data_IF_931470567761
#
_entry.id   IF_931470567761
#
_cell.length_a   1.000
_cell.length_b   1.000
_cell.length_c   1.000
_cell.angle_alpha   90.00
_cell.angle_beta   90.00
_cell.angle_gamma   90.00
#
_symmetry.space_group_name_H-M   'P 1'
#
loop_
_entity.id
_entity.type
_entity.pdbx_description
1 polymer ?
#
# COMPACT_ATOMS: atom_id res chain seq x y z
N UNK A 1 17.81 -3.38 -70.39
CA UNK A 1 18.78 -2.74 -69.40
C UNK A 1 18.19 -2.75 -68.06
N UNK A 2 18.17 -3.02 -66.92
CA UNK A 2 17.75 -2.76 -65.73
C UNK A 2 17.99 -1.29 -64.89
N UNK A 3 16.96 -0.78 -64.46
CA UNK A 3 16.74 0.03 -63.52
C UNK A 3 17.37 -0.56 -62.20
N UNK A 4 18.16 -0.42 -61.54
CA UNK A 4 18.27 -0.88 -59.83
C UNK A 4 17.40 0.25 -58.56
N UNK A 5 16.37 -0.24 -58.37
CA UNK A 5 15.81 0.82 -57.38
C UNK A 5 17.11 0.20 -55.82
N UNK A 6 17.59 1.02 -55.68
CA UNK A 6 18.45 1.86 -54.54
C UNK A 6 17.52 2.32 -53.44
N UNK A 7 17.49 1.18 -52.64
CA UNK A 7 16.83 1.44 -51.69
C UNK A 7 18.18 1.89 -50.73
N UNK A 8 18.49 3.01 -50.04
CA UNK A 8 19.86 3.90 -49.67
C UNK A 8 20.03 3.17 -48.19
N UNK A 9 19.99 1.84 -48.07
CA UNK A 9 20.66 1.28 -47.32
C UNK A 9 22.45 1.75 -46.99
N UNK A 10 22.21 2.77 -45.73
CA UNK A 10 23.46 3.90 -45.37
C UNK A 10 23.60 5.09 -45.56
N UNK A 11 22.40 5.63 -45.32
CA UNK A 11 22.21 7.16 -44.19
C UNK A 11 22.66 6.78 -42.86
N UNK A 12 23.93 7.56 -43.07
CA UNK A 12 24.64 7.38 -41.38
C UNK A 12 23.84 7.82 -40.43
N UNK A 13 23.25 7.13 -40.13
CA UNK A 13 22.44 7.18 -38.58
C UNK A 13 22.95 8.67 -37.92
N UNK A 14 22.27 9.64 -37.93
CA UNK A 14 23.47 10.40 -37.09
C UNK A 14 23.36 10.33 -35.51
N UNK A 15 24.27 10.85 -35.12
CA UNK A 15 24.80 10.34 -33.99
C UNK A 15 23.68 11.00 -32.67
N UNK A 16 22.75 11.86 -33.19
CA UNK A 16 21.68 12.57 -32.71
C UNK A 16 20.52 11.43 -32.51
N UNK A 17 20.09 10.98 -33.80
CA UNK A 17 19.38 9.81 -34.17
C UNK A 17 19.25 8.68 -33.70
N UNK A 18 21.02 8.38 -33.06
CA UNK A 18 21.29 7.01 -32.04
C UNK A 18 20.84 7.02 -30.91
N UNK A 19 21.39 8.11 -30.64
CA UNK A 19 20.80 9.21 -29.03
C UNK A 19 19.53 8.82 -28.61
N UNK A 20 18.54 9.16 -29.47
CA UNK A 20 17.43 9.68 -29.33
C UNK A 20 16.64 8.34 -29.99
N UNK A 21 16.82 7.30 -30.34
CA UNK A 21 16.60 5.52 -30.40
C UNK A 21 16.71 4.77 -28.70
N UNK A 22 18.12 5.50 -28.31
CA UNK A 22 18.60 4.60 -27.33
C UNK A 22 17.57 5.09 -26.06
N UNK A 23 17.37 6.21 -26.32
CA UNK A 23 16.69 7.28 -24.95
C UNK A 23 15.37 6.97 -25.03
N UNK A 24 14.63 6.39 -26.31
CA UNK A 24 13.17 6.10 -27.02
C UNK A 24 13.42 4.20 -26.36
N UNK A 25 14.41 3.51 -26.09
CA UNK A 25 14.29 2.06 -25.72
C UNK A 25 14.01 1.96 -24.20
N UNK A 26 15.29 3.15 -23.57
CA UNK A 26 15.29 3.32 -22.46
C UNK A 26 14.00 3.42 -21.97
N UNK A 27 13.03 4.48 -22.13
CA UNK A 27 11.72 5.37 -22.11
C UNK A 27 10.89 3.85 -22.13
N UNK A 28 11.16 2.94 -23.03
CA UNK A 28 10.32 1.86 -23.07
C UNK A 28 10.32 0.57 -22.33
N UNK A 29 11.63 0.70 -21.82
CA UNK A 29 11.94 -0.31 -20.49
C UNK A 29 11.35 -0.09 -19.09
N UNK A 30 12.16 1.10 -19.14
CA UNK A 30 10.82 1.55 -17.84
C UNK A 30 9.44 1.60 -17.80
N UNK A 31 8.85 2.17 -18.70
CA UNK A 31 7.92 1.73 -18.82
C UNK A 31 7.18 0.46 -18.78
N UNK A 32 7.72 -0.28 -19.37
CA UNK A 32 7.69 -2.29 -18.71
C UNK A 32 7.59 -2.35 -17.32
N UNK A 33 8.98 -1.64 -16.90
CA UNK A 33 9.37 -2.27 -15.67
C UNK A 33 8.22 -1.79 -14.70
N UNK A 34 7.32 -0.32 -15.01
CA UNK A 34 6.48 -0.12 -13.86
C UNK A 34 5.25 -0.82 -14.06
N UNK A 35 4.84 -1.11 -15.40
CA UNK A 35 3.79 -1.59 -15.95
C UNK A 35 3.92 -2.85 -15.10
N UNK A 36 4.47 -3.43 -15.10
CA UNK A 36 4.93 -5.08 -14.08
C UNK A 36 5.29 -4.52 -12.89
N UNK A 37 5.51 -3.87 -12.31
CA UNK A 37 5.22 -3.71 -10.85
C UNK A 37 3.56 -2.83 -10.59
N UNK A 38 3.11 -2.28 -11.60
CA UNK A 38 1.94 -2.06 -11.41
C UNK A 38 0.84 -3.31 -11.07
N UNK A 39 1.18 -4.18 -11.97
CA UNK A 39 0.52 -5.67 -12.12
C UNK A 39 0.91 -6.44 -10.47
N UNK A 40 2.31 -6.65 -10.03
CA UNK A 40 2.63 -6.95 -8.93
C UNK A 40 2.22 -6.55 -7.57
N UNK A 41 1.64 -4.96 -7.61
CA UNK A 41 1.17 -4.38 -6.55
C UNK A 41 -0.43 -4.59 -6.26
N UNK A 42 -1.21 -4.84 -7.82
CA UNK A 42 -2.44 -5.00 -7.75
C UNK A 42 -2.59 -6.61 -7.44
N UNK A 43 -1.98 -7.43 -7.92
CA UNK A 43 -1.88 -8.69 -7.18
C UNK A 43 -1.62 -8.58 -6.08
N UNK A 44 -1.13 -8.08 -5.30
CA UNK A 44 -0.93 -8.04 -4.02
C UNK A 44 -1.73 -7.52 -2.98
N UNK A 45 -2.24 -6.24 -3.70
CA UNK A 45 -4.16 -5.75 -3.14
C UNK A 45 -5.03 -6.47 -2.98
N UNK A 46 -4.82 -7.14 -4.44
CA UNK A 46 -6.14 -8.28 -4.08
C UNK A 46 -5.76 -9.43 -3.07
N UNK A 47 -4.42 -9.81 -3.66
CA UNK A 47 -4.85 -11.15 -2.43
C UNK A 47 -4.69 -10.59 -0.83
N UNK A 48 -4.15 -9.61 -0.47
CA UNK A 48 -4.34 -8.71 0.28
C UNK A 48 -6.01 -8.45 1.15
N UNK A 49 -6.82 -8.03 0.44
CA UNK A 49 -7.94 -7.81 0.46
C UNK A 49 -8.93 -8.63 0.24
N UNK A 50 -8.76 -9.97 -0.54
CA UNK A 50 -9.48 -11.56 -0.16
C UNK A 50 -8.82 -11.68 0.73
N UNK A 51 -8.25 -12.10 1.65
CA UNK A 51 -7.43 -12.44 3.14
C UNK A 51 -7.79 -11.32 3.77
N UNK A 52 -8.07 -10.52 3.63
CA UNK A 52 -8.39 -9.62 4.99
C UNK A 52 -10.02 -9.54 5.22
N UNK A 53 -10.99 -9.56 3.97
CA UNK A 53 -12.26 -9.53 4.21
C UNK A 53 -12.68 -11.04 4.25
N UNK A 54 -12.09 -12.44 3.73
CA UNK A 54 -12.00 -13.62 4.50
C UNK A 54 -11.88 -14.01 6.29
N UNK A 55 -10.75 -13.36 6.05
CA UNK A 55 -10.64 -12.88 7.55
C UNK A 55 -11.61 -12.03 8.65
N UNK A 56 -12.36 -10.67 8.15
CA UNK A 56 -13.23 -10.12 8.55
C UNK A 56 -14.38 -10.38 8.78
N UNK A 57 -14.98 -11.60 7.39
CA UNK A 57 -16.10 -12.52 7.42
C UNK A 57 -16.41 -13.66 8.56
N UNK A 58 -14.66 -14.47 8.64
CA UNK A 58 -14.66 -15.45 9.76
C UNK A 58 -14.72 -14.95 10.81
N UNK A 59 -13.81 -13.72 11.61
CA UNK A 59 -13.97 -13.19 13.12
C UNK A 59 -15.65 -13.08 13.22
N UNK A 60 -16.23 -12.36 12.27
CA UNK A 60 -17.65 -12.04 12.69
C UNK A 60 -18.54 -13.00 12.92
N UNK A 61 -18.40 -14.25 12.18
CA UNK A 61 -18.76 -15.53 12.40
C UNK A 61 -18.31 -16.08 13.82
N UNK A 62 -17.21 -16.02 13.91
CA UNK A 62 -16.68 -16.43 15.36
C UNK A 62 -17.07 -15.91 16.57
N UNK A 63 -17.36 -14.35 15.93
CA UNK A 63 -17.94 -13.47 17.22
C UNK A 63 -19.65 -14.30 17.39
N UNK A 64 -20.35 -14.02 16.34
CA UNK A 64 -21.78 -14.63 16.38
C UNK A 64 -21.77 -16.19 16.70
N UNK A 65 -21.07 -16.99 16.56
CA UNK A 65 -20.93 -18.25 17.07
C UNK A 65 -20.70 -18.65 18.77
N UNK A 66 -20.31 -17.35 19.31
CA UNK A 66 -19.95 -17.23 20.43
C UNK A 66 -21.10 -17.81 21.26
N UNK A 67 -22.34 -17.27 21.33
CA UNK A 67 -23.56 -17.90 22.92
C UNK A 67 -23.41 -19.02 22.65
N UNK A 68 -23.80 -19.63 20.94
CA UNK A 68 -24.06 -20.65 20.83
C UNK A 68 -23.16 -22.15 21.19
N UNK A 69 -21.49 -21.22 21.42
CA UNK A 69 -20.05 -22.00 21.84
C UNK A 69 -20.48 -22.12 23.19
N UNK A 70 -21.32 -21.17 23.94
CA UNK A 70 -21.71 -21.33 25.52
C UNK A 70 -22.53 -22.17 26.04
N UNK A 71 -23.42 -21.72 25.11
CA UNK A 71 -24.65 -23.23 25.71
C UNK A 71 -23.83 -24.80 25.19
N UNK A 72 -23.03 -24.83 23.95
CA UNK A 72 -22.57 -25.89 23.72
C UNK A 72 -22.05 -26.30 25.38
N UNK A 73 -20.56 -25.88 25.81
CA UNK A 73 -19.84 -26.21 26.94
C UNK A 73 -20.84 -26.52 27.83
N UNK A 74 -21.84 -25.71 28.19
CA UNK A 74 -22.47 -25.74 29.82
C UNK A 74 -23.16 -26.57 29.49
N UNK A 75 -23.84 -26.73 28.71
CA UNK A 75 -24.33 -28.32 28.35
C UNK A 75 -23.37 -29.78 28.90
N UNK A 76 -22.20 -29.65 28.05
CA UNK A 76 -21.17 -30.70 28.13
C UNK A 76 -20.73 -30.52 29.37
N UNK A 77 -20.46 -28.95 30.08
CA UNK A 77 -19.87 -29.14 32.09
C UNK A 77 -21.62 -29.91 33.02
N UNK A 78 -22.54 -29.94 32.20
CA UNK A 78 -23.67 -30.22 33.25
C UNK A 78 -23.90 -31.40 33.10
N UNK A 79 -23.36 -32.35 31.56
CA UNK A 79 -23.82 -33.56 31.56
C UNK A 79 -22.71 -34.47 32.43
N UNK A 80 -21.50 -33.75 32.67
CA UNK A 80 -20.19 -34.76 33.62
C UNK A 80 -20.13 -34.27 34.77
N UNK A 81 -20.50 -33.29 35.51
CA UNK A 81 -20.83 -32.84 36.74
C UNK A 81 -22.00 -32.83 37.34
N UNK A 82 -22.96 -32.70 37.07
CA UNK A 82 -24.68 -32.63 37.65
C UNK A 82 -24.70 -31.34 37.90
N UNK A 83 -24.20 -30.38 38.13
CA UNK A 83 -23.93 -28.89 38.91
C UNK A 83 -24.91 -28.18 38.42
N UNK A 84 -25.22 -26.97 38.93
CA UNK A 84 -26.48 -25.76 38.92
C UNK A 84 -25.83 -25.41 37.59
N UNK A 85 -27.26 -24.85 36.37
CA UNK A 85 -26.62 -24.42 35.45
C UNK A 85 -26.12 -23.27 34.95
N UNK A 86 -26.24 -22.65 36.16
CA UNK A 86 -25.50 -21.36 36.34
C UNK A 86 -24.02 -21.25 36.10
N UNK A 87 -23.81 -22.30 37.67
CA UNK A 87 -22.39 -22.27 37.42
C UNK A 87 -21.74 -22.80 36.12
N UNK A 88 -22.40 -23.94 35.51
CA UNK A 88 -21.80 -24.29 34.32
C UNK A 88 -21.66 -23.15 32.92
N UNK A 89 -22.64 -22.24 33.10
CA UNK A 89 -22.32 -20.83 31.83
C UNK A 89 -20.95 -20.35 32.47
N UNK A 90 -21.31 -19.91 34.05
CA UNK A 90 -20.20 -19.17 34.12
C UNK A 90 -18.39 -19.08 33.86
N UNK A 91 -18.54 -21.25 33.95
CA UNK A 91 -17.44 -21.42 34.12
C UNK A 91 -16.82 -21.61 31.99
N UNK A 92 -18.16 -22.16 31.32
CA UNK A 92 -18.45 -21.94 29.91
C UNK A 92 -17.84 -20.49 29.65
N UNK A 93 -18.20 -19.53 30.04
CA UNK A 93 -17.93 -17.76 29.97
C UNK A 93 -16.67 -17.78 30.15
N UNK A 94 -15.77 -18.33 31.49
CA UNK A 94 -14.01 -18.05 32.11
C UNK A 94 -13.33 -18.55 30.72
N UNK A 95 -14.06 -20.36 30.39
CA UNK A 95 -12.87 -20.55 29.54
C UNK A 95 -12.80 -20.12 28.16
N UNK A 96 -14.30 -19.20 27.53
CA UNK A 96 -14.21 -18.80 26.58
C UNK A 96 -12.68 -17.41 26.77
N UNK A 97 -13.22 -16.66 27.63
CA UNK A 97 -12.33 -15.64 28.14
C UNK A 97 -10.64 -16.37 27.88
N UNK A 98 -10.73 -17.23 28.70
CA UNK A 98 -9.31 -17.40 28.83
C UNK A 98 -8.54 -18.11 27.63
N UNK A 99 -9.43 -18.27 26.62
CA UNK A 99 -9.29 -18.82 25.25
C UNK A 99 -8.83 -17.47 24.51
N UNK A 100 -10.04 -16.46 24.40
CA UNK A 100 -9.56 -15.32 24.14
C UNK A 100 -8.59 -14.45 24.48
N UNK A 101 -7.74 -14.86 26.01
CA UNK A 101 -6.73 -14.26 26.39
C UNK A 101 -5.64 -14.70 25.83
N UNK A 102 -5.68 -15.74 25.49
CA UNK A 102 -4.36 -16.66 25.01
C UNK A 102 -4.66 -16.11 23.35
N UNK A 103 -5.27 -16.13 22.38
CA UNK A 103 -5.58 -15.52 21.25
C UNK A 103 -4.73 -14.64 21.31
N UNK A 104 -5.61 -13.44 22.25
CA UNK A 104 -4.83 -12.21 22.19
C UNK A 104 -3.50 -11.78 22.38
N UNK A 105 -2.97 -12.62 23.47
CA UNK A 105 -1.26 -13.00 23.45
C UNK A 105 -0.65 -13.20 22.15
N UNK A 106 -1.00 -14.01 21.38
CA UNK A 106 -0.18 -14.71 20.27
C UNK A 106 -0.46 -13.38 18.95
N UNK A 107 -1.41 -13.20 19.06
CA UNK A 107 -2.22 -12.06 17.82
C UNK A 107 -0.95 -10.80 18.69
N UNK A 108 -0.50 -10.60 19.46
CA UNK A 108 0.24 -9.34 19.88
C UNK A 108 1.59 -9.90 20.00
N UNK A 109 2.29 -11.16 20.27
CA UNK A 109 3.40 -11.27 19.77
C UNK A 109 3.59 -11.77 18.18
N UNK A 110 2.41 -12.17 17.47
CA UNK A 110 3.01 -11.92 16.13
C UNK A 110 3.06 -10.48 15.56
N UNK A 111 2.15 -9.39 16.24
CA UNK A 111 2.01 -8.27 15.69
C UNK A 111 3.41 -7.47 16.28
N UNK A 112 3.72 -7.92 17.17
CA UNK A 112 5.25 -7.17 17.62
C UNK A 112 6.67 -7.53 16.75
N UNK A 113 6.30 -9.09 16.41
CA UNK A 113 6.98 -9.67 15.15
C UNK A 113 7.13 -9.32 14.40
N UNK A 114 5.68 -8.92 13.60
CA UNK A 114 5.73 -7.80 12.54
C UNK A 114 6.06 -6.31 12.67
N UNK A 115 6.21 -5.72 13.31
CA UNK A 115 6.66 -4.64 13.69
C UNK A 115 7.82 -4.35 14.12
N UNK A 116 8.58 -5.36 14.52
CA UNK A 116 10.09 -5.26 14.47
C UNK A 116 10.81 -5.50 13.46
N UNK A 117 9.82 -6.51 12.09
CA UNK A 117 10.42 -6.11 10.99
C UNK A 117 9.88 -4.56 9.75
N UNK A 118 10.71 -3.72 10.45
CA UNK A 118 10.18 -2.35 10.17
C UNK A 118 10.14 -1.66 8.98
N UNK A 119 9.87 -3.18 7.82
CA UNK A 119 9.68 -2.84 6.29
C UNK A 119 8.34 -1.79 5.89
N UNK A 120 7.36 -2.39 6.55
CA UNK A 120 5.86 -1.99 6.03
C UNK A 120 5.71 -0.32 6.91
N UNK A 121 6.15 0.00 8.26
CA UNK A 121 6.09 0.83 8.77
C UNK A 121 6.69 2.34 8.59
N UNK A 122 7.98 2.00 7.80
CA UNK A 122 9.07 2.81 7.17
C UNK A 122 8.79 3.33 5.98
N UNK A 123 8.05 2.53 5.29
CA UNK A 123 7.57 3.07 3.69
C UNK A 123 6.15 3.93 4.06
N UNK A 124 5.39 3.51 4.89
CA UNK A 124 4.31 4.35 4.82
C UNK A 124 4.73 5.81 5.74
N UNK A 125 6.33 6.16 6.71
CA UNK A 125 6.58 6.91 7.27
C UNK A 125 7.02 7.72 6.26
N UNK A 126 7.81 7.14 5.46
CA UNK A 126 8.61 8.19 4.18
C UNK A 126 7.92 8.71 3.43
N UNK A 127 6.31 7.63 3.06
CA UNK A 127 5.32 8.24 2.24
C UNK A 127 4.36 9.45 2.77
N UNK A 128 4.32 9.55 4.55
CA UNK A 128 4.34 10.62 4.91
C UNK A 128 4.64 11.75 5.09
N UNK A 129 6.21 11.48 5.42
CA UNK A 129 7.20 12.75 5.25
C UNK A 129 7.30 13.02 3.76
N UNK A 130 7.12 12.57 3.00
CA UNK A 130 7.40 13.05 1.22
C UNK A 130 6.14 13.72 0.93
N UNK A 131 4.81 13.50 1.25
CA UNK A 131 3.61 14.51 1.35
C UNK A 131 3.89 15.58 2.30
N UNK A 132 4.32 15.69 3.44
CA UNK A 132 4.30 16.62 3.89
C UNK A 132 5.45 18.04 3.74
N UNK A 133 6.49 17.33 2.53
CA UNK A 133 7.40 18.29 2.41
C UNK A 133 7.06 18.74 0.58
N UNK A 134 5.98 17.77 -0.02
CA UNK A 134 5.02 18.52 -0.95
C UNK A 134 4.10 19.32 -0.62
N UNK A 135 3.43 19.46 0.34
CA UNK A 135 2.60 20.27 0.97
C UNK A 135 3.19 21.33 1.43
N UNK A 136 4.28 21.63 1.67
CA UNK A 136 5.32 22.52 2.32
C UNK A 136 6.01 23.25 1.17
N UNK A 137 6.31 22.88 -0.33
CA UNK A 137 6.12 23.00 -1.04
C UNK A 137 5.09 24.21 -1.92
N UNK A 138 4.57 24.51 -1.58
CA UNK A 138 3.33 25.79 -2.13
C UNK A 138 4.15 26.91 -3.41
N UNK A 139 4.09 26.58 -4.84
CA UNK A 139 4.49 27.03 -5.25
C UNK A 139 4.66 29.04 -4.99
N UNK A 140 5.52 29.39 -5.09
CA UNK A 140 5.70 31.17 -4.47
C UNK A 140 5.30 31.73 -6.30
N UNK A 141 4.39 32.10 -6.21
CA UNK A 141 3.81 33.27 -7.40
C UNK A 141 4.92 33.98 -8.00
N UNK A 142 5.60 33.98 -8.55
CA UNK A 142 6.83 34.63 -9.33
C UNK A 142 6.26 35.97 -9.26
N UNK A 143 6.48 36.69 -8.44
CA UNK A 143 6.34 38.20 -8.11
C UNK A 143 7.31 38.47 -9.20
N UNK A 144 6.70 39.33 -10.73
CA UNK A 144 6.97 39.73 -11.66
C UNK A 144 7.73 41.45 -11.03
N UNK A 145 9.10 41.48 -11.32
CA UNK A 145 9.14 42.26 -10.71
C UNK A 145 9.37 43.34 -11.88
N UNK A 146 8.15 44.51 -11.96
CA UNK A 146 7.36 45.50 -12.23
C UNK A 146 8.99 46.36 -12.64
N UNK A 147 9.56 46.36 -13.45
CA UNK A 147 10.91 46.83 -13.56
C UNK A 147 10.17 48.36 -13.82
N UNK A 148 10.51 48.85 -12.62
CA UNK A 148 10.74 50.80 -12.66
C UNK A 148 11.02 51.22 -13.54
N UNK A 149 10.34 51.56 -14.66
CA UNK A 149 11.06 52.57 -15.51
C UNK A 149 10.73 54.02 -14.97
N UNK A 150 11.97 54.39 -14.33
CA UNK A 150 12.68 55.61 -13.93
C UNK A 150 12.73 56.07 -15.07
N UNK A 151 11.70 57.54 -15.09
CA UNK A 151 11.09 58.52 -16.16
C UNK A 151 12.80 59.58 -16.06
N UNK A 152 13.98 59.13 -17.22
CA UNK A 152 15.06 59.84 -17.28
C UNK A 152 14.49 61.34 -18.12
N UNK A 153 13.90 62.54 -17.24
CA UNK A 153 13.86 64.12 -17.81
C UNK A 153 15.17 64.45 -18.53
N UNK A 154 14.65 64.62 -19.41
CA UNK A 154 15.88 66.22 -20.17
C UNK A 154 16.67 66.61 -20.01
N UNK A 155 17.99 67.05 -20.22
CA UNK A 155 18.65 68.29 -20.33
C UNK A 155 19.22 68.84 -21.49
N UNK A 156 18.73 69.66 -22.07
CA UNK A 156 19.51 70.09 -23.48
C UNK A 156 20.85 70.63 -23.30
N UNK A 157 22.12 70.39 -24.46
CA UNK A 157 22.85 71.32 -24.58
C UNK A 157 23.81 71.17 -26.16
#
# INVERSE_FOLDING_TARGET
>A
MSAPDGSPVGAERSIGQLFASATTEMSALVHDEIALAKAQLKRDVKRGAVSGGAFAVAAAVLVFSLPMLNFALAYGIRTWSGWNLAICFLLSFAANVLVAVVLALIGLVFAKKAKKSQAPQKVAASMKQTAGVLQTAKPHPRQRVEGTARPVARSSS
#
